data_IF_605147704152
#
_entry.id   IF_605147704152
#
_cell.length_a   1.000
_cell.length_b   1.000
_cell.length_c   1.000
_cell.angle_alpha   90.00
_cell.angle_beta   90.00
_cell.angle_gamma   90.00
#
_symmetry.space_group_name_H-M   'P 1'
#
loop_
_entity.id
_entity.type
_entity.pdbx_description
1 polymer ?
#
# COMPACT_ATOMS: atom_id res chain seq x y z
N UNK A 1 -3.61 17.65 -0.80
CA UNK A 1 -4.75 17.08 -0.07
C UNK A 1 -4.48 16.48 1.37
N UNK A 2 -5.21 16.56 2.19
CA UNK A 2 -4.46 16.07 3.32
C UNK A 2 -5.55 14.61 3.86
N UNK A 3 -6.85 15.31 3.79
CA UNK A 3 -7.50 14.25 3.91
C UNK A 3 -8.89 14.12 2.37
N UNK A 4 -9.19 12.99 2.82
CA UNK A 4 -10.08 12.04 1.49
C UNK A 4 -11.93 12.13 2.29
N UNK A 5 -12.46 12.38 1.44
CA UNK A 5 -14.10 12.11 2.04
C UNK A 5 -14.58 10.76 1.48
N UNK A 6 -15.75 10.03 2.14
CA UNK A 6 -15.96 8.91 1.31
C UNK A 6 -17.74 9.57 2.13
N UNK A 7 -18.91 9.41 1.06
CA UNK A 7 -20.04 9.39 1.93
C UNK A 7 -20.63 7.87 2.27
N UNK A 8 -20.34 7.14 2.67
CA UNK A 8 -20.56 6.17 2.96
C UNK A 8 -19.83 5.67 4.35
N UNK A 9 -19.08 6.60 4.74
CA UNK A 9 -17.97 6.69 6.37
C UNK A 9 -18.03 8.33 6.79
N UNK A 10 -18.82 8.98 6.41
CA UNK A 10 -18.76 10.34 7.16
C UNK A 10 -18.27 10.77 8.54
N UNK A 11 -18.63 9.47 8.98
CA UNK A 11 -17.99 9.60 10.50
C UNK A 11 -16.61 9.89 10.62
N UNK A 12 -15.46 9.24 9.33
CA UNK A 12 -13.97 8.64 9.23
C UNK A 12 -13.27 9.85 9.02
N UNK A 13 -12.15 10.19 9.28
CA UNK A 13 -11.21 10.80 8.57
C UNK A 13 -10.46 9.92 8.04
N UNK A 14 -10.12 9.96 6.66
CA UNK A 14 -9.79 9.12 5.77
C UNK A 14 -8.18 9.90 5.40
N UNK A 15 -6.90 9.88 6.14
CA UNK A 15 -5.52 10.34 5.74
C UNK A 15 -5.48 9.69 4.29
N UNK A 16 -4.63 10.90 3.61
CA UNK A 16 -4.02 10.97 2.20
C UNK A 16 -2.43 10.67 2.52
N UNK A 17 -2.49 9.25 3.05
CA UNK A 17 -0.89 9.05 3.05
C UNK A 17 -0.15 9.76 2.20
N UNK A 18 -0.13 9.80 0.93
CA UNK A 18 0.69 10.39 0.18
C UNK A 18 1.02 12.25 0.79
N UNK A 19 0.44 12.90 1.27
CA UNK A 19 0.58 13.92 1.88
C UNK A 19 1.78 14.03 3.04
N UNK A 20 1.49 12.81 3.67
CA UNK A 20 3.02 12.92 4.71
C UNK A 20 4.26 12.07 4.35
N UNK A 21 5.20 13.31 3.83
CA UNK A 21 6.91 13.30 3.80
C UNK A 21 7.66 13.57 4.54
N UNK A 22 7.31 13.36 5.99
CA UNK A 22 7.91 14.25 7.17
C UNK A 22 8.15 13.11 7.76
N UNK A 23 8.98 12.87 8.85
CA UNK A 23 10.46 12.64 8.48
C UNK A 23 10.86 12.19 7.10
N UNK A 24 11.64 12.59 6.26
CA UNK A 24 12.18 11.56 4.83
C UNK A 24 11.89 10.51 4.90
N UNK A 25 10.69 9.92 4.11
CA UNK A 25 10.96 8.58 3.71
C UNK A 25 11.41 7.40 3.16
N UNK A 26 12.03 6.35 3.70
CA UNK A 26 13.11 5.59 2.85
C UNK A 26 12.50 4.56 1.47
N UNK A 27 13.56 5.03 0.77
CA UNK A 27 12.86 4.28 -0.95
C UNK A 27 12.51 2.40 -0.49
N UNK A 28 11.30 2.30 -1.05
CA UNK A 28 10.50 0.90 -0.80
C UNK A 28 11.47 0.14 -1.32
N UNK A 29 12.43 -0.81 -0.68
CA UNK A 29 13.18 -2.14 -1.80
C UNK A 29 12.69 -2.98 -2.38
N UNK A 30 11.22 -3.14 -1.92
CA UNK A 30 10.40 -4.23 -2.65
C UNK A 30 8.97 -3.47 -3.41
N UNK A 31 9.03 -4.17 -4.56
CA UNK A 31 7.33 -3.61 -4.61
C UNK A 31 6.64 -4.63 -4.77
N UNK A 32 5.19 -4.79 -4.57
CA UNK A 32 4.01 -5.72 -4.23
C UNK A 32 3.00 -5.02 -4.56
N UNK A 33 2.61 -5.75 -6.16
CA UNK A 33 1.13 -5.68 -6.45
C UNK A 33 0.20 -6.71 -5.99
N UNK A 34 -0.57 -6.39 -5.23
CA UNK A 34 -1.96 -7.11 -4.58
C UNK A 34 -3.76 -7.03 -5.87
N UNK A 35 -4.18 -7.84 -5.57
CA UNK A 35 -5.54 -8.09 -5.93
C UNK A 35 -5.60 -8.17 -7.63
N UNK A 36 -4.74 -8.96 -8.02
CA UNK A 36 -4.56 -8.87 -9.60
C UNK A 36 -5.49 -9.65 -10.05
N UNK A 37 -6.49 -10.54 -9.73
CA UNK A 37 -7.58 -11.25 -10.04
C UNK A 37 -8.73 -10.09 -10.77
N UNK A 38 -8.62 -9.19 -9.40
CA UNK A 38 -9.60 -7.89 -9.90
C UNK A 38 -9.32 -6.91 -10.71
N UNK A 39 -7.88 -6.96 -11.10
CA UNK A 39 -7.22 -5.98 -12.28
C UNK A 39 -7.53 -6.34 -13.13
N UNK A 40 -8.13 -5.09 -14.14
CA UNK A 40 -8.80 -5.42 -15.81
C UNK A 40 -7.26 -5.67 -16.63
N UNK A 41 -7.86 -6.13 -17.20
CA UNK A 41 -6.38 -6.95 -18.53
C UNK A 41 -5.52 -6.20 -19.46
N UNK A 42 -6.54 -4.89 -19.73
CA UNK A 42 -5.86 -3.80 -20.17
C UNK A 42 -4.57 -2.95 -19.37
N UNK A 43 -4.58 -3.16 -18.18
CA UNK A 43 -4.12 -2.56 -16.83
C UNK A 43 -2.52 -2.61 -16.87
N UNK A 44 -1.52 -2.52 -17.21
CA UNK A 44 -0.38 -2.85 -17.29
C UNK A 44 0.33 -3.06 -15.83
N UNK A 45 1.22 -3.68 -15.26
CA UNK A 45 1.78 -3.79 -14.17
C UNK A 45 3.15 -2.55 -14.61
N UNK A 46 3.81 -1.85 -12.83
CA UNK A 46 4.58 -1.37 -13.08
C UNK A 46 5.90 -1.71 -13.80
N UNK A 47 6.89 -1.45 -14.11
CA UNK A 47 8.18 -1.87 -14.41
C UNK A 47 8.99 -1.72 -13.20
N UNK A 48 9.86 -2.94 -13.04
CA UNK A 48 11.27 -3.54 -12.31
C UNK A 48 10.24 -4.76 -11.46
N UNK A 49 11.51 -5.22 -10.38
CA UNK A 49 10.87 -6.18 -9.32
C UNK A 49 10.00 -6.22 -8.53
N UNK A 50 8.98 -7.18 -8.58
CA UNK A 50 7.90 -7.05 -8.23
C UNK A 50 7.47 -8.56 -7.40
N UNK A 51 6.86 -8.44 -5.99
CA UNK A 51 5.88 -9.76 -5.70
C UNK A 51 4.39 -9.56 -6.47
N UNK A 52 3.67 -10.54 -7.02
CA UNK A 52 2.87 -10.39 -7.02
C UNK A 52 1.69 -11.79 -6.76
N UNK A 53 -0.11 -10.51 -6.14
CA UNK A 53 -1.01 -11.64 -5.49
C UNK A 53 -2.27 -11.62 -6.28
N UNK A 54 -2.41 -12.65 -6.80
CA UNK A 54 -4.05 -12.75 -6.69
C UNK A 54 -4.62 -11.82 -5.77
N UNK A 55 -5.16 -12.12 -4.87
CA UNK A 55 -5.70 -11.64 -3.80
C UNK A 55 -4.77 -10.78 -2.59
N UNK A 56 -4.77 -10.95 -1.52
CA UNK A 56 -4.27 -9.99 -0.56
C UNK A 56 -3.38 -11.63 0.34
N UNK A 57 -2.31 -11.09 0.32
CA UNK A 57 -1.10 -11.68 0.75
C UNK A 57 -2.05 -12.65 2.54
N UNK A 58 -1.14 -13.63 2.60
CA UNK A 58 -1.50 -14.06 4.37
C UNK A 58 -0.59 -13.05 5.83
N UNK A 59 0.22 -12.46 5.14
CA UNK A 59 1.16 -11.41 6.01
C UNK A 59 0.37 -10.07 5.69
N UNK A 60 -0.20 -9.62 7.16
CA UNK A 60 -0.73 -8.19 7.02
C UNK A 60 0.78 -7.07 6.51
N UNK A 61 0.34 -6.19 6.60
CA UNK A 61 1.67 -4.61 6.20
C UNK A 61 2.23 -4.60 7.40
N UNK A 62 2.14 -4.78 8.77
CA UNK A 62 2.73 -5.08 10.19
C UNK A 62 3.25 -6.38 10.02
N UNK A 63 2.66 -7.43 9.63
CA UNK A 63 3.55 -8.60 9.70
C UNK A 63 4.56 -8.65 9.20
N UNK A 64 4.54 -8.09 7.87
CA UNK A 64 5.30 -7.84 6.72
C UNK A 64 6.76 -7.32 7.46
N UNK A 65 6.11 -5.98 7.70
CA UNK A 65 7.33 -5.43 8.31
C UNK A 65 7.80 -6.01 9.51
N UNK A 66 7.70 -6.19 10.22
CA UNK A 66 8.14 -7.09 11.36
C UNK A 66 9.13 -8.23 10.68
N UNK A 67 8.53 -9.14 9.93
CA UNK A 67 9.09 -9.98 9.23
C UNK A 67 10.82 -9.86 8.64
N UNK A 68 10.21 -8.22 8.45
CA UNK A 68 11.72 -7.82 7.42
C UNK A 68 12.48 -6.54 8.05
N UNK A 69 12.50 -7.12 9.35
CA UNK A 69 13.14 -5.75 10.53
C UNK A 69 12.99 -4.34 9.84
N UNK A 70 11.96 -3.71 9.52
CA UNK A 70 11.43 -2.25 9.44
C UNK A 70 10.17 -2.23 9.76
N UNK A 71 9.70 -2.72 10.93
CA UNK A 71 8.94 -2.03 11.97
C UNK A 71 9.15 -1.45 12.72
N UNK A 72 8.48 0.03 12.68
CA UNK A 72 8.66 0.91 13.61
C UNK A 72 7.68 1.17 14.73
N UNK A 73 7.95 1.33 15.97
CA UNK A 73 6.99 1.46 17.19
C UNK A 73 6.46 2.83 16.81
#
# INVERSE_FOLDING_TARGET
>A
MLWLYDEAWPELIHPFAQAIDSPKLAMPGQMVCLKLQDKPDWVRLPEGEKILFDDYPADSLEDWHKKHDLYVE
#
